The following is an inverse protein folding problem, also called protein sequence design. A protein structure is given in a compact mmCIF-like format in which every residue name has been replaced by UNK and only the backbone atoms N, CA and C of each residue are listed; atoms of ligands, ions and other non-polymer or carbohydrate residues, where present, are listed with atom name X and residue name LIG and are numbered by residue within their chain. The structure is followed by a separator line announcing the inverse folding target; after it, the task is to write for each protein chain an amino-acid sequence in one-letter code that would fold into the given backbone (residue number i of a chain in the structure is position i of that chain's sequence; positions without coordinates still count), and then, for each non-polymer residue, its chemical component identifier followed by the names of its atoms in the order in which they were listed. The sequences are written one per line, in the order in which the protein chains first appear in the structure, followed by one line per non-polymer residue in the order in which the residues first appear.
data_IF_010421272805
#
_entry.id   IF_010421272805
#
_cell.length_a   1.000
_cell.length_b   1.000
_cell.length_c   1.000
_cell.angle_alpha   90.00
_cell.angle_beta   90.00
_cell.angle_gamma   90.00
#
_symmetry.space_group_name_H-M   'P 1'
#
loop_
_entity.id
_entity.type
_entity.pdbx_description
1 polymer ?
#
# COMPACT_ATOMS: atom_id res chain seq x y z
N UNK A 1 -2.35 13.80 4.27
CA UNK A 1 -3.16 12.04 4.45
C UNK A 1 -2.02 11.83 5.39
N UNK A 2 -0.99 11.82 5.66
CA UNK A 2 -0.37 11.47 6.93
C UNK A 2 -0.98 11.77 8.55
N UNK A 3 -1.06 13.20 8.48
CA UNK A 3 -1.68 13.60 9.30
C UNK A 3 -3.13 13.32 9.25
N UNK A 4 -3.94 12.23 8.68
CA UNK A 4 -5.24 12.51 8.57
C UNK A 4 -5.53 11.00 8.87
N UNK A 5 -4.44 9.94 8.76
CA UNK A 5 -4.65 8.02 9.21
C UNK A 5 -4.83 8.48 10.48
N UNK A 6 -5.40 7.41 11.15
CA UNK A 6 -5.55 7.17 12.29
C UNK A 6 -5.68 5.48 12.72
N UNK A 7 -4.91 4.77 12.27
CA UNK A 7 -4.88 3.56 12.07
C UNK A 7 -3.57 2.53 12.67
N UNK A 8 -3.48 1.46 13.60
CA UNK A 8 -2.45 0.76 13.63
C UNK A 8 -1.88 0.18 12.46
N UNK A 9 -2.11 0.06 11.31
CA UNK A 9 -1.49 -0.22 10.04
C UNK A 9 -1.28 0.50 9.03
N UNK A 10 -1.33 1.86 9.41
CA UNK A 10 -1.29 2.97 8.24
C UNK A 10 -0.21 3.79 9.15
N UNK A 11 0.91 4.29 8.43
CA UNK A 11 1.78 5.28 9.07
C UNK A 11 0.98 6.34 9.26
N UNK A 12 1.27 6.83 10.17
CA UNK A 12 0.52 8.54 10.59
C UNK A 12 1.89 9.36 11.21
N UNK A 13 1.61 10.65 10.81
CA UNK A 13 2.38 11.44 11.72
C UNK A 13 2.37 11.88 13.00
N UNK A 14 3.12 11.70 13.48
CA UNK A 14 3.06 11.84 14.90
C UNK A 14 3.59 13.60 15.35
N UNK A 15 4.05 14.29 14.21
CA UNK A 15 4.08 15.68 14.84
C UNK A 15 4.89 16.03 12.79
N UNK A 16 4.49 17.60 12.54
CA UNK A 16 5.64 18.19 11.82
C UNK A 16 6.48 19.26 12.57
N UNK A 17 8.01 19.43 12.11
CA UNK A 17 8.47 20.17 12.80
C UNK A 17 8.25 21.85 12.19
N UNK A 18 7.82 22.85 12.68
CA UNK A 18 7.44 24.15 12.25
C UNK A 18 8.73 24.79 11.13
N UNK A 19 7.91 24.90 9.72
CA UNK A 19 8.97 25.95 9.18
C UNK A 19 9.47 26.50 9.66
N UNK A 20 10.48 27.16 9.05
CA UNK A 20 11.03 28.42 9.06
C UNK A 20 10.04 29.49 8.41
N UNK A 21 10.36 30.73 8.33
CA UNK A 21 9.20 31.91 7.66
C UNK A 21 8.95 31.38 6.17
N UNK A 22 7.97 31.49 5.75
CA UNK A 22 6.84 31.01 4.58
C UNK A 22 7.91 31.48 3.33
N UNK A 23 8.97 32.25 3.23
CA UNK A 23 9.98 32.81 2.02
C UNK A 23 11.11 31.97 2.35
N UNK A 24 11.29 31.01 3.22
CA UNK A 24 12.60 30.36 3.30
C UNK A 24 12.08 28.71 3.85
N UNK A 25 10.98 28.47 3.26
CA UNK A 25 10.45 27.06 3.32
C UNK A 25 11.01 26.05 2.10
N UNK A 26 12.20 25.38 2.40
CA UNK A 26 12.46 24.55 1.28
C UNK A 26 12.05 23.34 1.51
N UNK A 27 11.89 22.79 2.98
CA UNK A 27 12.42 21.06 2.96
C UNK A 27 11.16 21.46 4.65
N UNK A 28 10.51 19.98 4.55
CA UNK A 28 9.90 19.72 5.30
C UNK A 28 10.17 18.46 5.87
N UNK A 29 10.22 18.67 7.60
CA UNK A 29 10.55 17.26 7.96
C UNK A 29 8.83 16.72 8.78
N UNK A 30 9.24 15.60 8.85
CA UNK A 30 7.46 14.52 8.89
C UNK A 30 8.12 13.54 9.81
N UNK A 31 7.88 13.62 11.59
CA UNK A 31 8.06 12.95 12.00
C UNK A 31 6.84 11.53 12.36
N UNK A 32 7.71 10.80 12.46
CA UNK A 32 7.09 9.30 12.45
C UNK A 32 7.23 7.76 13.03
N UNK A 33 6.33 6.99 13.44
CA UNK A 33 7.27 6.07 14.63
C UNK A 33 7.98 5.61 13.82
N UNK A 34 8.90 5.10 14.53
CA UNK A 34 10.27 4.24 13.75
C UNK A 34 9.95 2.97 13.72
N UNK A 35 10.20 1.94 12.25
CA UNK A 35 9.91 0.88 11.84
C UNK A 35 11.30 0.46 11.49
N UNK A 36 12.15 -0.59 12.07
CA UNK A 36 13.24 -0.41 11.42
C UNK A 36 13.69 -1.28 10.35
N UNK A 37 12.78 -1.79 9.91
CA UNK A 37 12.70 -2.33 8.41
C UNK A 37 11.58 -2.31 7.71
N UNK A 38 11.58 -2.79 6.25
CA UNK A 38 10.28 -2.87 5.46
C UNK A 38 10.56 -4.58 4.98
N UNK A 39 9.14 -4.80 4.71
CA UNK A 39 8.32 -5.91 4.53
C UNK A 39 9.91 -7.26 3.12
N UNK A 40 9.83 -5.99 2.64
CA UNK A 40 10.90 -6.33 1.51
C UNK A 40 12.34 -7.23 2.14
N UNK A 41 12.61 -6.69 2.42
CA UNK A 41 14.16 -6.93 3.31
C UNK A 41 14.16 -8.05 4.59
N UNK A 42 12.53 -8.26 4.88
CA UNK A 42 12.27 -9.73 5.98
C UNK A 42 12.21 -11.14 4.63
N UNK A 43 11.55 -10.79 3.49
CA UNK A 43 11.42 -11.60 2.56
C UNK A 43 12.71 -12.23 2.18
N UNK A 44 13.27 -11.02 1.42
CA UNK A 44 14.86 -11.94 0.98
C UNK A 44 15.63 -11.77 2.40
N UNK A 45 15.41 -11.96 3.42
CA UNK A 45 16.65 -12.18 4.60
C UNK A 45 16.98 -13.71 4.47
N UNK A 46 17.70 -14.31 5.11
CA UNK A 46 17.81 -15.65 6.16
C UNK A 46 16.56 -16.20 6.68
N UNK A 47 16.26 -15.01 7.72
CA UNK A 47 15.24 -15.07 8.97
C UNK A 47 13.78 -15.95 8.38
N UNK A 48 13.82 -16.98 9.41
CA UNK A 48 12.57 -18.34 9.09
C UNK A 48 11.20 -17.49 8.83
N UNK A 49 10.42 -17.61 7.69
CA UNK A 49 9.34 -17.09 8.01
C UNK A 49 8.38 -18.10 8.46
N UNK A 50 7.72 -18.21 9.81
CA UNK A 50 6.87 -19.58 9.89
C UNK A 50 5.27 -18.94 9.33
N UNK A 51 4.55 -20.20 9.29
CA UNK A 51 3.15 -19.75 8.46
C UNK A 51 2.32 -18.59 9.16
N UNK A 52 2.10 -18.35 10.69
CA UNK A 52 2.12 -17.37 11.36
C UNK A 52 2.21 -16.39 11.50
N UNK A 53 3.66 -16.24 10.89
CA UNK A 53 4.22 -14.56 10.26
C UNK A 53 3.55 -14.48 8.97
N UNK A 54 3.51 -15.16 8.35
CA UNK A 54 2.48 -14.70 7.16
C UNK A 54 0.98 -14.45 7.27
N UNK A 55 0.34 -14.88 7.58
CA UNK A 55 -1.07 -14.67 8.41
C UNK A 55 -1.17 -13.44 8.93
N UNK A 56 0.06 -13.32 9.63
CA UNK A 56 0.11 -11.74 10.54
C UNK A 56 0.15 -10.45 10.20
N UNK A 57 0.97 -10.84 8.97
CA UNK A 57 1.37 -9.59 8.07
C UNK A 57 0.12 -9.51 6.40
N UNK A 58 -0.18 -10.59 6.49
CA UNK A 58 -1.02 -10.86 5.27
C UNK A 58 -2.29 -9.93 6.19
N UNK A 59 -3.01 -10.17 7.48
CA UNK A 59 -4.14 -9.59 8.19
C UNK A 59 -3.68 -8.12 8.13
N UNK A 60 -2.70 -7.96 9.01
CA UNK A 60 -2.73 -6.23 8.99
C UNK A 60 -2.77 -5.65 7.62
N UNK A 61 -1.83 -5.83 6.58
CA UNK A 61 -1.74 -5.26 4.85
C UNK A 61 -3.55 -5.15 4.64
N UNK A 62 -3.94 -6.68 4.63
CA UNK A 62 -5.26 -6.36 4.53
C UNK A 62 -6.12 -5.09 5.46
N UNK A 63 -6.31 -5.49 6.73
CA UNK A 63 -6.67 -4.45 7.98
C UNK A 63 -6.30 -2.83 7.44
N UNK A 64 -5.09 -2.30 6.80
CA UNK A 64 -4.63 -0.92 6.31
C UNK A 64 -5.40 -0.91 5.26
N UNK A 65 -5.49 -1.88 4.12
CA UNK A 65 -6.07 -1.57 2.75
C UNK A 65 -7.68 -1.16 3.06
N UNK A 66 -8.62 -2.08 4.03
CA UNK A 66 -9.73 -1.76 4.38
C UNK A 66 -10.18 -0.10 5.12
N UNK A 67 -8.75 0.16 5.71
CA UNK A 67 -9.48 1.82 6.77
C UNK A 67 -9.10 2.24 5.36
N UNK A 68 -8.19 2.44 4.68
CA UNK A 68 -7.24 3.46 3.43
C UNK A 68 -8.89 3.30 2.66
N UNK A 69 -9.22 2.28 1.77
CA UNK A 69 -10.60 2.03 1.05
C UNK A 69 -11.31 3.02 1.47
N UNK A 70 -11.54 2.28 2.70
CA UNK A 70 -13.37 3.43 3.60
C UNK A 70 -13.06 4.76 3.29
N UNK A 71 -11.67 5.37 3.44
CA UNK A 71 -11.44 7.01 3.35
C UNK A 71 -11.30 7.38 1.82
N UNK A 72 -11.80 6.48 0.84
CA UNK A 72 -12.00 6.55 -0.53
C UNK A 72 -10.06 6.51 -1.08
N UNK A 73 -9.13 6.05 -0.21
CA UNK A 73 -7.88 6.37 -1.01
C UNK A 73 -7.71 5.07 -1.56
N UNK A 74 -7.10 5.13 -2.99
CA UNK A 74 -6.31 4.15 -3.72
C UNK A 74 -4.94 3.99 -3.45
N UNK A 75 -4.34 2.92 -2.95
CA UNK A 75 -2.91 3.30 -2.21
C UNK A 75 -1.96 3.14 -3.54
N UNK A 76 -2.41 2.18 -4.85
CA UNK A 76 -1.80 2.02 -6.20
C UNK A 76 -0.71 1.80 -6.53
N UNK A 77 0.64 1.51 -5.30
CA UNK A 77 2.14 1.35 -5.38
C UNK A 77 2.16 0.57 -3.69
N UNK A 78 1.48 -0.96 -3.72
CA UNK A 78 1.42 -1.73 -2.93
C UNK A 78 2.39 -2.63 -3.30
N UNK A 79 3.57 -2.39 -2.13
CA UNK A 79 4.92 -3.21 -2.71
C UNK A 79 5.37 -3.59 -1.26
N UNK A 80 6.23 -4.96 -1.01
CA UNK A 80 6.90 -4.76 0.01
C UNK A 80 7.89 -3.51 0.64
N UNK A 81 8.58 -2.93 -0.61
CA UNK A 81 9.59 -2.18 0.02
C UNK A 81 8.50 -0.87 0.54
N UNK A 82 7.04 -0.80 0.61
CA UNK A 82 5.87 0.19 1.38
C UNK A 82 5.25 -0.12 2.19
N UNK A 83 5.70 -1.61 2.81
CA UNK A 83 5.37 -2.08 3.97
C UNK A 83 6.40 -2.43 5.02
N UNK A 84 6.36 -0.89 5.71
CA UNK A 84 7.45 -1.14 7.23
C UNK A 84 6.98 -2.01 8.48
N UNK A 85 7.92 -2.81 8.82
CA UNK A 85 8.30 -3.40 10.02
C UNK A 85 8.70 -3.46 11.02
N UNK A 86 8.89 -4.01 11.85
CA UNK A 86 9.65 -3.58 13.42
C UNK A 86 9.86 -5.71 13.46
N UNK A 87 10.78 -5.13 15.13
CA UNK A 87 11.00 -6.70 15.57
C UNK A 87 10.07 -7.43 16.20
N UNK A 88 8.89 -6.62 16.52
CA UNK A 88 7.58 -7.65 17.43
C UNK A 88 6.46 -7.54 16.02
N UNK A 89 6.93 -7.84 14.51
CA UNK A 89 5.89 -7.99 13.34
C UNK A 89 4.81 -6.93 13.38
N UNK A 90 5.00 -6.14 14.01
CA UNK A 90 3.90 -4.61 13.86
C UNK A 90 4.37 -4.28 12.22
N UNK A 91 3.03 -4.13 10.86
CA UNK A 91 3.44 -4.28 9.89
C UNK A 91 2.82 -2.94 9.91
N UNK A 92 3.35 -1.18 9.45
CA UNK A 92 2.53 -0.25 8.77
C UNK A 92 2.64 0.13 7.04
N UNK A 93 1.82 0.25 6.10
CA UNK A 93 1.70 1.02 5.07
C UNK A 93 2.19 2.32 4.98
N UNK A 94 3.37 2.36 4.39
CA UNK A 94 3.74 3.90 3.72
C UNK A 94 4.09 4.33 2.57
N UNK A 95 4.54 5.46 2.00
CA UNK A 95 4.39 5.42 0.89
C UNK A 95 3.01 5.98 -0.09
N UNK A 96 2.80 7.29 0.49
CA UNK A 96 1.02 7.64 -0.25
C UNK A 96 1.65 8.70 -1.26
N UNK A 97 2.81 8.56 -1.91
CA UNK A 97 3.03 9.40 -3.17
C UNK A 97 2.53 9.00 -4.37
N UNK A 98 1.78 8.19 -4.81
CA UNK A 98 1.33 7.72 -5.86
C UNK A 98 -0.83 7.09 -5.40
N UNK A 99 -0.76 7.24 -3.78
CA UNK A 99 -2.03 7.52 -3.44
C UNK A 99 -2.95 8.35 -4.28
N UNK A 100 -4.39 7.88 -4.33
CA UNK A 100 -5.27 9.07 -4.87
C UNK A 100 -6.50 8.36 -4.28
N UNK A 101 -7.59 9.93 -4.24
CA UNK A 101 -8.70 9.58 -3.77
C UNK A 101 -9.25 8.81 -5.13
N UNK A 102 -9.95 8.15 -5.24
CA UNK A 102 -11.18 7.20 -6.20
C UNK A 102 -11.92 8.48 -6.14
N UNK A 103 -11.87 8.01 -7.87
CA UNK A 103 -12.87 9.22 -8.70
C UNK A 103 -14.49 8.07 -9.10
N UNK A 104 -15.09 8.74 -8.72
CA UNK A 104 -16.56 8.16 -8.25
C UNK A 104 -17.19 8.37 -9.86
N UNK A 105 -16.43 9.43 -10.73
CA UNK A 105 -16.90 9.63 -11.96
C UNK A 105 -16.62 8.43 -13.00
N UNK A 106 -16.66 7.02 -13.16
CA UNK A 106 -16.18 6.32 -14.16
C UNK A 106 -15.91 6.62 -15.52
N UNK A 107 -16.37 8.01 -16.07
CA UNK A 107 -15.76 8.61 -17.33
C UNK A 107 -14.44 9.60 -17.26
N UNK A 108 -14.36 9.68 -16.32
CA UNK A 108 -12.97 11.04 -15.90
C UNK A 108 -12.34 9.34 -15.90
N UNK A 109 -10.61 10.03 -16.83
CA UNK A 109 -9.30 8.81 -16.43
C UNK A 109 -8.39 9.20 -15.46
N UNK A 110 -7.99 8.60 -15.04
CA UNK A 110 -6.80 8.14 -14.04
C UNK A 110 -5.67 8.10 -14.54
N UNK A 111 -4.92 8.55 -14.10
CA UNK A 111 -3.42 8.85 -14.79
C UNK A 111 -2.78 7.12 -14.09
N UNK A 112 -1.96 6.76 -15.37
CA UNK A 112 -0.64 5.59 -15.22
C UNK A 112 0.47 6.06 -14.69
N UNK A 113 0.62 6.20 -13.12
CA UNK A 113 2.22 6.59 -13.17
C UNK A 113 2.70 5.53 -12.73
N UNK A 114 3.99 5.77 -13.65
CA UNK A 114 4.64 4.49 -13.63
C UNK A 114 5.80 4.21 -12.94
N UNK A 115 6.01 3.59 -11.68
CA UNK A 115 6.57 2.94 -11.26
C UNK A 115 7.18 1.38 -11.20
N UNK A 116 7.14 0.43 -10.16
CA UNK A 116 7.53 -0.93 -10.09
C UNK A 116 6.58 -2.10 -10.93
N UNK A 117 7.00 -2.79 -11.38
CA UNK A 117 5.62 -3.47 -12.22
C UNK A 117 5.23 -4.75 -11.64
N UNK A 118 6.04 -5.36 -10.87
CA UNK A 118 6.14 -6.75 -10.36
C UNK A 118 4.71 -6.91 -10.03
N UNK A 119 4.24 -5.96 -8.73
CA UNK A 119 2.78 -5.31 -8.35
C UNK A 119 1.71 -5.23 -8.96
N UNK A 120 1.65 -5.03 -9.88
CA UNK A 120 0.46 -4.06 -10.76
C UNK A 120 -0.03 -5.17 -11.50
N UNK A 121 -1.93 -4.85 -11.13
CA UNK A 121 -2.90 -5.50 -11.58
C UNK A 121 -2.96 -5.22 -12.95
N UNK A 122 -3.33 -6.70 -13.57
CA UNK A 122 -3.37 -7.11 -15.71
C UNK A 122 -4.35 -5.43 -15.76
N UNK A 123 -5.48 -5.24 -15.34
CA UNK A 123 -6.04 -3.69 -15.98
C UNK A 123 -5.63 -2.67 -15.93
N UNK A 124 -4.58 -2.44 -15.04
CA UNK A 124 -3.65 -1.41 -15.09
C UNK A 124 -2.53 -1.75 -16.55
N UNK A 125 -2.37 -2.94 -16.37
CA UNK A 125 -1.06 -3.52 -17.48
C UNK A 125 -1.53 -3.35 -19.05
N UNK A 126 -3.05 -3.73 -19.18
CA UNK A 126 -3.91 -3.62 -20.05
C UNK A 126 -4.08 -2.29 -20.56
N UNK A 127 -3.84 -1.52 -19.85
CA UNK A 127 -4.38 0.58 -20.18
C UNK A 127 -6.03 0.72 -19.48
N UNK A 128 -5.99 0.04 -18.57
CA UNK A 128 -7.62 0.27 -18.40
C UNK A 128 -7.17 2.22 -17.91
N UNK A 129 -8.78 2.91 -17.99
CA UNK A 129 -9.19 4.28 -17.76
C UNK A 129 -9.08 4.45 -16.43
N UNK A 130 -9.95 3.64 -15.93
CA UNK A 130 -10.31 3.93 -14.90
C UNK A 130 -10.39 2.37 -13.87
N UNK A 131 -9.97 2.53 -12.60
CA UNK A 131 -9.61 1.67 -11.84
C UNK A 131 -10.33 1.71 -10.31
N UNK A 132 -10.08 0.57 -9.39
CA UNK A 132 -11.04 1.09 -8.23
C UNK A 132 -9.68 0.07 -7.33
N UNK A 133 -10.21 -0.20 -6.01
CA UNK A 133 -9.63 -0.73 -4.63
C UNK A 133 -8.90 -2.05 -5.02
N UNK A 134 -9.94 -2.37 -6.09
CA UNK A 134 -9.21 -4.02 -6.62
C UNK A 134 -7.69 -4.18 -6.93
N UNK A 135 -7.06 -3.18 -7.71
CA UNK A 135 -6.18 -2.88 -7.97
C UNK A 135 -4.91 -3.11 -6.48
N UNK A 136 -5.00 -3.29 -5.55
CA UNK A 136 -4.40 -2.85 -4.38
C UNK A 136 -4.34 -4.46 -3.39
N UNK A 137 -5.49 -4.57 -4.22
CA UNK A 137 -6.25 -6.46 -3.75
C UNK A 137 -5.07 -7.45 -4.44
N UNK A 138 -5.10 -6.96 -5.71
CA UNK A 138 -4.40 -8.01 -6.46
C UNK A 138 -2.52 -7.49 -6.30
N UNK A 139 -2.16 -6.57 -5.79
CA UNK A 139 -0.65 -6.21 -5.37
C UNK A 139 -0.70 -7.14 -3.94
N UNK A 140 -1.55 -7.01 -3.13
CA UNK A 140 -1.65 -7.87 -1.98
C UNK A 140 -1.64 -9.02 -2.57
N UNK A 141 -2.38 -10.01 -3.18
CA UNK A 141 -2.35 -11.58 -3.94
C UNK A 141 -0.82 -11.62 -4.37
N UNK A 142 0.25 -10.78 -5.03
CA UNK A 142 1.40 -11.06 -5.76
C UNK A 142 2.28 -11.14 -4.32
N UNK A 143 2.13 -10.01 -3.30
CA UNK A 143 2.78 -10.38 -1.84
C UNK A 143 2.63 -11.58 -0.93
N UNK A 144 1.83 -11.88 -1.08
CA UNK A 144 0.77 -13.37 -0.28
C UNK A 144 1.62 -14.29 -1.18
N UNK A 145 1.66 -14.69 -2.35
CA UNK A 145 2.52 -15.48 -3.20
C UNK A 145 4.26 -15.01 -3.23
N UNK A 146 4.59 -14.20 -2.50
CA UNK A 146 5.95 -13.94 -2.69
C UNK A 146 6.23 -14.32 -0.64
N UNK A 147 5.36 -14.00 -0.03
CA UNK A 147 5.89 -14.47 1.39
C UNK A 147 5.46 -16.27 1.40
N UNK A 148 4.68 -16.69 0.75
CA UNK A 148 4.96 -18.58 0.23
C UNK A 148 6.14 -18.68 -0.01
N UNK A 149 6.47 -18.63 -0.78
CA UNK A 149 7.59 -19.03 -1.62
C UNK A 149 9.34 -17.96 -1.73
N UNK A 150 9.14 -16.70 -0.87
CA UNK A 150 10.46 -16.06 -0.85
C UNK A 150 10.94 -15.63 -2.12
N UNK A 151 9.81 -15.50 -3.26
CA UNK A 151 10.31 -15.06 -4.04
C UNK A 151 9.26 -14.05 -4.97
N UNK A 152 9.85 -13.10 -5.96
CA UNK A 152 8.64 -12.61 -6.49
C UNK A 152 8.03 -13.25 -7.16
N UNK A 153 6.56 -12.98 -7.01
CA UNK A 153 5.65 -14.22 -8.21
C UNK A 153 5.41 -13.71 -9.34
N UNK A 154 5.88 -12.87 -9.95
CA UNK A 154 6.04 -12.06 -11.05
C UNK A 154 7.07 -11.48 -11.67
N UNK A 155 8.44 -11.63 -12.33
CA UNK A 155 9.55 -11.23 -11.92
C UNK A 155 9.69 -10.48 -13.34
N UNK A 156 8.66 -9.71 -14.11
CA UNK A 156 9.01 -9.48 -15.71
C UNK A 156 9.66 -8.20 -15.89
N UNK A 157 10.50 -7.89 -17.12
CA UNK A 157 11.55 -6.99 -17.37
C UNK A 157 10.77 -5.50 -18.21
N UNK A 158 9.11 -6.02 -18.62
CA UNK A 158 8.21 -5.17 -18.91
C UNK A 158 7.08 -5.09 -18.71
N UNK A 159 5.73 -4.51 -18.92
CA UNK A 159 4.58 -4.55 -18.55
C UNK A 159 3.95 -5.61 -19.59
N UNK A 160 4.57 -5.66 -20.67
CA UNK A 160 4.34 -7.15 -21.46
C UNK A 160 3.91 -8.42 -20.89
N UNK A 161 5.86 -8.47 -20.82
CA UNK A 161 6.06 -10.02 -19.93
C UNK A 161 5.56 -9.96 -18.92
N UNK A 162 5.09 -9.40 -18.13
CA UNK A 162 4.32 -9.05 -16.89
C UNK A 162 2.81 -9.93 -17.42
N UNK A 163 2.35 -9.32 -18.34
CA UNK A 163 1.32 -9.36 -19.02
C UNK A 163 0.81 -11.09 -18.81
N UNK A 164 2.04 -11.47 -19.80
CA UNK A 164 2.56 -12.86 -19.90
C UNK A 164 2.91 -14.15 -18.98
N UNK A 165 3.23 -13.47 -17.77
CA UNK A 165 3.69 -14.00 -17.05
C UNK A 165 2.65 -14.68 -15.87
N UNK A 166 1.61 -13.65 -16.06
CA UNK A 166 0.14 -13.54 -15.50
C UNK A 166 -0.47 -14.68 -16.00
N UNK A 167 -0.56 -14.49 -17.28
CA UNK A 167 -1.30 -15.51 -18.45
C UNK A 167 -0.93 -17.07 -18.40
N UNK A 168 0.21 -17.05 -18.19
CA UNK A 168 0.66 -18.35 -17.74
C UNK A 168 0.08 -18.87 -16.30
N UNK A 169 0.35 -18.41 -15.22
CA UNK A 169 -0.36 -18.76 -14.41
C UNK A 169 -2.02 -18.44 -14.22
N UNK A 170 -2.75 -18.20 -14.58
CA UNK A 170 -3.81 -17.78 -14.66
C UNK A 170 -4.88 -18.43 -16.15
N UNK A 171 -4.10 -18.79 -17.17
CA UNK A 171 -4.99 -19.10 -18.37
C UNK A 171 -5.13 -17.62 -19.07
N UNK A 172 -5.65 -17.71 -20.63
CA UNK A 172 -6.12 -17.09 -21.41
C UNK A 172 -7.28 -16.54 -20.50
N UNK A 173 -7.62 -14.73 -20.73
CA UNK A 173 -8.53 -14.20 -19.99
C UNK A 173 -9.68 -14.39 -20.81
N UNK A 174 -10.93 -14.67 -20.53
CA UNK A 174 -12.24 -14.51 -21.71
C UNK A 174 -12.56 -12.55 -21.68
N UNK A 175 -12.92 -12.47 -22.63
CA UNK A 175 -13.39 -11.10 -23.22
C UNK A 175 -13.96 -10.42 -22.37
N UNK A 176 -14.69 -11.25 -21.70
CA UNK A 176 -15.70 -10.96 -20.27
C UNK A 176 -14.91 -10.00 -19.08
N UNK A 177 -13.69 -10.97 -19.19
CA UNK A 177 -12.91 -10.79 -17.83
C UNK A 177 -11.90 -9.50 -18.51
N UNK A 178 -11.82 -9.09 -19.65
CA UNK A 178 -10.99 -7.96 -20.30
C UNK A 178 -11.68 -6.80 -20.87
N UNK A 179 -13.11 -6.28 -19.78
CA UNK A 179 -13.79 -5.51 -20.18
C UNK A 179 -12.85 -4.29 -20.32
N UNK A 180 -12.42 -4.01 -19.55
CA UNK A 180 -11.45 -2.64 -19.13
C UNK A 180 -10.42 -2.67 -19.89
N UNK A 181 -9.83 -3.45 -20.67
CA UNK A 181 -8.35 -3.44 -20.99
C UNK A 181 -8.79 -2.36 -22.46
N UNK A 182 -7.64 -1.66 -23.06
CA UNK A 182 -7.71 -1.34 -24.18
C UNK A 182 -7.66 -1.94 -25.39
N UNK A 183 -7.84 -1.35 -26.72
CA UNK A 183 -7.55 -2.08 -27.81
C UNK A 183 -6.89 -2.86 -27.85
N UNK A 184 -5.42 -2.27 -28.00
CA UNK A 184 -4.37 -2.65 -28.40
C UNK A 184 -3.41 -4.15 -27.22
N UNK A 185 -4.19 -3.80 -25.68
CA UNK A 185 -3.97 -5.02 -25.06
C UNK A 185 -5.00 -6.53 -25.25
N UNK A 186 -6.07 -6.53 -25.29
CA UNK A 186 -6.90 -7.30 -25.94
C UNK A 186 -6.68 -7.88 -27.17
N UNK A 187 -5.93 -7.15 -27.89
CA UNK A 187 -5.32 -7.71 -29.52
C UNK A 187 -4.87 -8.49 -29.12
N UNK A 188 -3.55 -7.33 -28.53
CA UNK A 188 -2.23 -8.86 -28.00
C UNK A 188 -2.51 -10.10 -27.32
N UNK A 189 -3.42 -10.18 -26.24
CA UNK A 189 -4.17 -11.39 -25.43
C UNK A 189 -4.64 -11.78 -26.79
N UNK A 190 -5.78 -11.78 -27.45
CA UNK A 190 -6.27 -12.59 -28.50
C UNK A 190 -5.35 -13.38 -29.46
N UNK A 191 -4.51 -12.58 -30.04
CA UNK A 191 -3.43 -13.27 -30.75
C UNK A 191 -2.45 -14.41 -30.40
N UNK A 192 -2.50 -14.50 -29.01
CA UNK A 192 -1.62 -15.82 -28.44
C UNK A 192 -2.34 -16.42 -28.16
N UNK A 193 -1.78 -18.16 -28.72
CA UNK A 193 -2.30 -19.56 -28.34
C UNK A 193 -2.98 -19.27 -27.32
N UNK A 194 -4.17 -19.92 -27.01
CA UNK A 194 -4.94 -20.59 -25.63
C UNK A 194 -4.35 -20.92 -24.41
N UNK A 195 -3.74 -20.33 -23.57
CA UNK A 195 -3.40 -21.14 -22.64
C UNK A 195 -4.10 -21.63 -21.36
N UNK A 196 -4.51 -23.04 -20.50
CA UNK A 196 -4.99 -23.18 -19.54
C UNK A 196 -4.26 -22.93 -18.26
N UNK A 197 -5.34 -22.21 -17.31
CA UNK A 197 -4.93 -22.15 -16.09
C UNK A 197 -4.08 -22.94 -15.41
N UNK A 198 -2.77 -22.85 -14.91
CA UNK A 198 -1.77 -23.69 -13.90
C UNK A 198 -2.18 -23.04 -12.75
N UNK A 199 -3.26 -23.48 -12.08
CA UNK A 199 -3.30 -23.24 -10.31
C UNK A 199 -2.61 -23.87 -9.72
N UNK A 200 -2.28 -25.29 -9.98
CA UNK A 200 -1.99 -26.51 -9.31
C UNK A 200 -0.06 -25.89 -8.96
N UNK A 201 0.15 -24.74 -9.81
CA UNK A 201 1.63 -24.33 -9.54
C UNK A 201 1.99 -23.97 -8.20
N UNK A 202 0.16 -23.07 -7.86
CA UNK A 202 0.52 -22.11 -6.39
C UNK A 202 0.70 -23.56 -5.73
N UNK A 203 0.13 -24.77 -5.43
CA UNK A 203 0.21 -25.40 -4.27
C UNK A 203 2.10 -25.97 -4.58
N UNK A 204 2.84 -25.33 -5.25
CA UNK A 204 4.22 -25.30 -5.01
C UNK A 204 4.82 -24.41 -5.07
N UNK A 205 4.75 -23.57 -4.35
CA UNK A 205 4.78 -22.27 -3.98
C UNK A 205 5.74 -22.23 -2.95
N UNK A 206 5.49 -23.12 -2.03
CA UNK A 206 6.24 -23.45 -0.53
C UNK A 206 5.80 -24.49 0.39
N UNK A 207 6.43 -25.11 1.50
CA UNK A 207 5.46 -25.77 2.45
C UNK A 207 4.30 -25.38 3.07
N UNK A 208 4.30 -23.88 3.30
CA UNK A 208 3.18 -23.00 3.77
C UNK A 208 1.65 -22.64 2.70
N UNK A 209 1.79 -23.29 1.62
CA UNK A 209 0.81 -23.39 0.78
C UNK A 209 0.01 -24.17 0.79
N UNK A 210 -0.71 -23.85 1.58
CA UNK A 210 -1.99 -25.14 2.36
C UNK A 210 -3.24 -24.32 1.16
N UNK A 211 -4.41 -25.49 1.56
CA UNK A 211 -5.07 -25.43 0.91
C UNK A 211 -6.31 -24.03 0.60
N UNK A 212 -6.29 -22.98 2.20
CA UNK A 212 -6.77 -22.27 2.21
C UNK A 212 -5.97 -21.09 1.82
N UNK A 213 -4.57 -21.14 1.95
CA UNK A 213 -3.86 -20.48 1.37
C UNK A 213 -4.24 -19.96 -0.18
N UNK A 214 -3.98 -20.96 -0.69
CA UNK A 214 -4.35 -21.19 -2.35
C UNK A 214 -5.42 -20.84 -2.34
N UNK A 215 -6.33 -20.83 -2.15
CA UNK A 215 -7.79 -20.89 -1.89
C UNK A 215 -7.95 -19.00 -2.15
N UNK A 216 -7.62 -18.58 -0.95
CA UNK A 216 -7.63 -16.95 -1.14
C UNK A 216 -6.43 -16.16 -2.06
N UNK A 217 -5.28 -16.83 -2.29
CA UNK A 217 -4.41 -16.48 -3.10
C UNK A 217 -5.32 -16.43 -4.37
N UNK A 218 -5.88 -17.46 -5.28
CA UNK A 218 -6.52 -17.77 -6.33
C UNK A 218 -8.03 -16.61 -6.23
N UNK A 219 -8.43 -16.06 -4.90
CA UNK A 219 -9.60 -15.05 -5.46
C UNK A 219 -9.16 -13.94 -5.40
N UNK A 220 -7.14 -13.44 -4.91
CA UNK A 220 -6.97 -12.32 -4.96
C UNK A 220 -6.12 -12.27 -6.50
N UNK A 221 -5.82 -13.25 -7.43
CA UNK A 221 -5.21 -13.00 -8.65
C UNK A 221 -6.06 -13.48 -9.27
N UNK A 222 -6.98 -12.35 -9.53
CA UNK A 222 -8.15 -12.74 -10.82
C UNK A 222 -8.09 -11.50 -11.67
N UNK A 223 -8.56 -11.67 -12.99
CA UNK A 223 -7.80 -10.81 -14.03
C UNK A 223 -9.16 -9.68 -14.08
N UNK A 224 -10.42 -10.44 -14.34
CA UNK A 224 -11.81 -9.48 -13.91
C UNK A 224 -11.81 -8.68 -12.53
N UNK A 225 -11.58 -7.39 -12.41
CA UNK A 225 -11.46 -6.45 -11.31
C UNK A 225 -12.61 -6.76 -10.60
N UNK A 226 -14.10 -6.53 -11.04
CA UNK A 226 -15.24 -7.09 -10.49
C UNK A 226 -15.48 -8.27 -9.66
N UNK A 227 -15.09 -9.34 -10.00
CA UNK A 227 -14.85 -10.85 -9.94
C UNK A 227 -13.88 -11.01 -8.54
N UNK A 228 -12.88 -10.00 -8.54
CA UNK A 228 -11.67 -9.88 -7.66
C UNK A 228 -12.48 -9.73 -6.02
N UNK A 229 -11.64 -11.39 -5.41
CA UNK A 229 -12.10 -10.52 -4.12
C UNK A 229 -12.11 -9.25 -3.18
N UNK A 230 -12.83 -8.67 -2.52
CA UNK A 230 -12.98 -7.33 -2.10
C UNK A 230 -12.35 -7.91 -0.59
N UNK A 231 -11.02 -6.86 0.04
CA UNK A 231 -10.59 -6.38 1.16
C UNK A 231 -11.59 -7.10 2.60
N UNK A 232 -12.74 -6.36 2.25
CA UNK A 232 -13.83 -6.71 3.41
C UNK A 232 -13.98 -8.55 3.20
N UNK A 233 -14.55 -8.90 2.09
CA UNK A 233 -13.97 -10.28 2.31
C UNK A 233 -12.85 -11.12 2.33
N UNK A 234 -11.72 -10.65 2.06
CA UNK A 234 -10.41 -11.01 1.62
C UNK A 234 -10.12 -11.54 3.72
N UNK A 235 -10.44 -10.34 4.85
CA UNK A 235 -10.29 -10.17 5.60
C UNK A 235 -11.09 -11.28 6.41
N UNK A 236 -12.39 -11.96 6.23
CA UNK A 236 -13.52 -12.69 6.40
C UNK A 236 -13.10 -13.91 5.95
N UNK A 237 -12.16 -14.19 5.08
CA UNK A 237 -11.83 -15.79 4.71
C UNK A 237 -11.40 -16.70 5.93
N UNK A 238 -11.45 -18.00 5.82
CA UNK A 238 -11.02 -18.69 6.94
C UNK A 238 -9.46 -18.79 7.11
N UNK A 239 -8.74 -18.64 6.15
CA UNK A 239 -6.85 -18.38 6.39
C UNK A 239 -6.73 -17.31 7.60
N UNK A 240 -7.19 -16.27 7.41
CA UNK A 240 -6.85 -14.96 8.32
C UNK A 240 -7.60 -15.40 9.47
N UNK A 241 -8.19 -16.02 10.26
CA UNK A 241 -8.82 -16.27 11.50
C UNK A 241 -8.08 -16.88 12.44
N UNK A 242 -7.02 -16.93 12.42
CA UNK A 242 -5.77 -17.43 13.46
C UNK A 242 -5.44 -15.92 13.53
N UNK A 243 -4.62 -15.29 12.52
CA UNK A 243 -4.00 -14.50 12.16
C UNK A 243 -4.70 -13.07 13.19
N UNK A 244 -6.17 -12.75 12.73
CA UNK A 244 -7.09 -11.90 13.38
C UNK A 244 -6.66 -11.89 14.74
N UNK A 245 -7.08 -13.00 14.90
CA UNK A 245 -7.48 -13.71 16.62
C UNK A 245 -5.63 -13.21 17.20
N UNK A 246 -4.97 -13.43 16.60
CA UNK A 246 -3.63 -13.60 17.49
C UNK A 246 -3.34 -11.91 17.24
N UNK A 247 -3.51 -10.92 16.69
CA UNK A 247 -3.35 -9.51 16.46
C UNK A 247 -4.08 -9.45 17.04
N UNK A 248 -4.88 -9.58 17.47
CA UNK A 248 -6.10 -8.53 18.60
C UNK A 248 -5.68 -8.95 19.80
N UNK A 249 -5.64 -10.43 19.76
CA UNK A 249 -4.86 -11.11 21.25
C UNK A 249 -3.50 -10.22 22.35
N UNK A 250 -2.32 -10.32 21.64
CA UNK A 250 -1.17 -9.18 21.85
C UNK A 250 -0.91 -8.32 20.92
N UNK A 251 -1.17 -7.83 20.04
CA UNK A 251 -0.66 -6.91 18.79
C UNK A 251 -0.80 -5.42 18.86
N UNK A 252 -2.11 -5.87 18.87
CA UNK A 252 -3.31 -4.39 18.82
C UNK A 252 -3.38 -3.16 19.35
N UNK A 253 -3.02 -1.98 19.13
CA UNK A 253 -3.49 -0.99 20.16
C UNK A 253 -5.24 -0.86 21.24
N UNK A 254 -5.53 -1.53 19.72
CA UNK A 254 -7.38 -1.09 20.08
C UNK A 254 -8.14 -2.51 21.01
N UNK A 255 -7.05 -3.38 21.94
CA UNK A 255 -7.76 -4.36 23.04
C UNK A 255 -6.44 -4.43 24.06
N UNK A 256 -6.93 -4.26 24.91
CA UNK A 256 -6.26 -4.09 26.31
C UNK A 256 -6.52 -5.24 27.81
N UNK A 257 -5.76 -5.56 28.30
CA UNK A 257 -6.22 -6.64 29.57
C UNK A 257 -6.60 -5.60 30.29
N UNK A 258 -7.59 -6.19 31.44
CA UNK A 258 -8.27 -5.07 32.67
C UNK A 258 -7.64 -5.49 34.14
N UNK A 259 -7.46 -4.83 34.87
CA UNK A 259 -7.07 -5.39 36.67
C UNK A 259 -7.59 -6.75 36.80
N UNK A 260 -8.33 -7.04 36.35
CA UNK A 260 -8.57 -8.74 36.36
C UNK A 260 -7.96 -9.55 36.00
N UNK A 261 -6.62 -8.68 34.83
CA UNK A 261 -6.62 -10.06 33.64
C UNK A 261 -7.35 -10.83 32.73
N UNK A 262 -8.46 -10.21 32.25
CA UNK A 262 -9.03 -10.49 31.61
C UNK A 262 -8.96 -9.89 30.11
N UNK A 263 -8.86 -9.87 28.96
CA UNK A 263 -8.70 -9.46 27.63
C UNK A 263 -9.92 -8.91 26.74
N UNK A 264 -10.23 -7.44 27.11
CA UNK A 264 -10.99 -6.72 26.32
C UNK A 264 -11.15 -6.52 24.91
N UNK A 265 -11.75 -6.85 24.20
CA UNK A 265 -11.70 -6.41 22.64
C UNK A 265 -12.16 -5.54 22.45
N UNK A 266 -11.19 -5.41 21.10
CA UNK A 266 -12.59 -4.29 20.30
C UNK A 266 -14.33 -4.58 19.47
N UNK A 267 -15.11 -3.83 19.72
CA UNK A 267 -16.59 -4.49 19.73
C UNK A 267 -16.39 -4.92 17.58
N UNK A 268 -15.47 -3.78 17.12
CA UNK A 268 -14.76 -3.34 15.63
C UNK A 268 -13.32 -4.47 15.81
N UNK A 269 -12.68 -5.09 15.20
CA UNK A 269 -11.54 -5.49 14.28
C UNK A 269 -10.80 -4.81 13.55
N UNK A 270 -12.16 -4.37 12.64
CA UNK A 270 -10.92 -4.12 11.52
C UNK A 270 -11.92 -3.03 11.26
N UNK A 271 -11.35 -1.77 12.12
CA UNK A 271 -12.76 -0.12 11.67
C UNK A 271 -12.35 0.31 10.22
N UNK A 272 -13.30 1.15 9.94
CA UNK A 272 -12.96 2.17 8.81
C UNK A 272 -12.85 3.67 9.99
N UNK A 273 -12.64 4.22 9.13
CA UNK A 273 -12.36 6.25 8.58
C UNK A 273 -13.93 6.40 9.35
N UNK A 274 -13.94 7.49 9.51
CA UNK A 274 -14.74 7.78 10.13
C UNK A 274 -16.32 9.08 9.27
N UNK A 275 -15.26 9.64 8.51
CA UNK A 275 -14.92 10.03 7.37
C UNK A 275 -14.09 9.63 6.02
N UNK A 276 -14.65 10.12 5.01
CA UNK A 276 -13.68 10.37 3.51
C UNK A 276 -12.47 11.47 3.64
N UNK A 277 -11.71 10.76 2.77
CA UNK A 277 -10.42 12.28 2.15
C UNK A 277 -11.03 13.08 1.72
N UNK A 278 -11.00 14.33 2.24
CA UNK A 278 -11.01 15.47 1.42
C UNK A 278 -10.05 16.05 0.36
N UNK A 279 -9.91 15.76 -0.77
CA UNK A 279 -8.69 16.10 -1.62
C UNK A 279 -10.04 17.30 -2.78
N UNK A 280 -10.76 18.08 -2.07
CA UNK A 280 -11.55 19.61 -2.69
C UNK A 280 -10.27 20.27 -2.42
N UNK A 281 -9.83 20.65 -1.95
CA UNK A 281 -8.47 21.89 -1.51
C UNK A 281 -7.51 21.53 -2.67
N UNK A 282 -6.83 20.14 -3.14
CA UNK A 282 -5.97 20.40 -3.86
C UNK A 282 -5.95 20.99 -5.53
N UNK A 283 -7.85 20.82 -6.17
CA UNK A 283 -7.82 21.33 -6.95
C UNK A 283 -7.51 23.15 -7.23
N UNK A 284 -7.51 23.64 -6.21
CA UNK A 284 -7.41 25.52 -5.83
C UNK A 284 -5.85 25.45 -6.40
N UNK A 285 -4.80 24.66 -5.66
CA UNK A 285 -3.68 24.98 -6.03
C UNK A 285 -3.20 24.09 -7.74
N UNK A 286 -2.36 25.43 -8.07
CA UNK A 286 -2.21 25.91 -9.64
C UNK A 286 -0.97 26.09 -9.51
N UNK A 287 -0.35 26.65 -8.63
CA UNK A 287 1.21 27.10 -8.19
C UNK A 287 2.06 26.55 -7.25
N UNK A 288 3.14 26.42 -7.11
CA UNK A 288 4.05 25.71 -6.09
C UNK A 288 4.41 27.14 -5.13
N UNK A 289 3.96 28.32 -5.10
CA UNK A 289 3.76 29.48 -4.00
C UNK A 289 2.34 28.91 -3.41
N UNK A 290 1.06 28.82 -3.96
CA UNK A 290 0.02 28.23 -3.01
C UNK A 290 0.19 26.71 -2.67
N UNK A 291 0.81 26.12 -3.04
CA UNK A 291 1.16 24.85 -1.95
C UNK A 291 1.81 25.09 -0.96
N UNK A 292 3.16 25.64 -0.81
CA UNK A 292 3.84 26.03 0.37
C UNK A 292 3.16 27.37 1.00
N UNK A 293 2.25 28.12 0.72
CA UNK A 293 1.38 29.07 1.46
C UNK A 293 0.47 28.02 2.58
N UNK A 294 -0.56 27.20 1.28
CA UNK A 294 -1.28 26.08 2.03
C UNK A 294 -0.39 25.06 3.41
N UNK A 295 0.47 24.80 2.32
CA UNK A 295 1.62 23.83 3.70
C UNK A 295 1.93 24.26 4.77
N UNK A 296 2.35 25.91 5.20
CA UNK A 296 2.69 26.54 5.94
C UNK A 296 1.15 26.83 6.72
N UNK A 297 0.74 27.20 6.34
CA UNK A 297 -0.60 27.49 7.21
C UNK A 297 -1.07 26.21 7.94
N UNK A 298 -1.31 24.87 7.10
CA UNK A 298 -1.67 23.84 7.78
C UNK A 298 -0.57 23.64 9.11
N UNK A 299 0.70 23.60 9.06
CA UNK A 299 1.72 23.01 9.53
C UNK A 299 1.44 24.32 11.44
N UNK A 300 1.41 25.56 10.70
CA UNK A 300 1.31 26.73 12.00
C UNK A 300 -0.33 26.29 13.04
N UNK A 301 -1.37 26.36 12.21
CA UNK A 301 -2.92 25.76 12.45
C UNK A 301 -2.54 24.70 13.38
N UNK A 302 -1.60 23.83 13.07
CA UNK A 302 -1.27 22.60 13.86
C UNK A 302 -0.91 22.60 15.18
N UNK A 303 0.52 23.68 15.10
CA UNK A 303 1.11 24.50 16.19
C UNK A 303 0.44 25.16 17.13
N UNK A 304 -0.76 25.72 16.89
CA UNK A 304 -1.52 26.64 17.74
C UNK A 304 -2.14 25.69 18.76
N UNK A 305 -1.44 25.03 19.27
CA UNK A 305 -1.37 24.21 20.62
C UNK A 305 -0.94 24.70 22.22
N UNK A 306 -0.66 24.86 23.28
CA UNK A 306 -0.25 24.80 24.15
C UNK A 306 1.41 24.21 24.21
N UNK A 307 1.43 23.57 23.43
CA UNK A 307 2.81 23.04 23.14
C UNK A 307 3.69 23.32 22.28
N UNK A 308 5.10 23.30 22.93
CA UNK A 308 5.97 24.39 22.26
C UNK A 308 6.67 23.55 20.97
N UNK A 309 6.43 24.29 19.83
CA UNK A 309 6.88 23.94 18.83
C UNK A 309 8.23 22.67 18.57
N UNK A 310 8.46 21.92 17.51
CA UNK A 310 9.44 21.15 17.73
C UNK A 310 10.36 21.62 15.99
N UNK A 311 11.32 22.84 16.75
CA UNK A 311 12.23 22.67 15.93
C UNK A 311 13.74 22.27 15.64
N UNK A 312 13.97 22.28 14.51
CA UNK A 312 15.76 22.24 14.11
C UNK A 312 16.40 23.03 15.13
N UNK A 313 17.45 22.52 15.59
CA UNK A 313 18.79 23.18 16.34
C UNK A 313 20.22 23.55 16.06
N UNK A 314 20.29 24.24 14.79
CA UNK A 314 21.27 24.32 14.28
C UNK A 314 22.44 24.37 14.85
N UNK A 315 22.54 24.96 16.10
CA UNK A 315 23.69 24.96 16.84
C UNK A 315 24.24 23.26 17.53
N UNK A 316 23.53 22.24 17.35
CA UNK A 316 23.65 21.04 17.75
C UNK A 316 24.60 20.61 17.33
N UNK A 317 25.23 19.99 17.82
CA UNK A 317 26.90 19.08 17.45
C UNK A 317 26.94 17.76 16.26
N UNK A 318 25.32 17.34 16.68
CA UNK A 318 24.58 16.65 15.69
C UNK A 318 23.87 17.47 14.35
N UNK A 319 24.03 18.38 14.65
CA UNK A 319 23.31 19.29 13.14
C UNK A 319 23.88 18.81 12.00
N UNK A 320 24.98 19.05 12.19
CA UNK A 320 26.06 18.68 10.54
C UNK A 320 25.62 17.15 10.02
N UNK A 321 25.56 16.13 10.94
CA UNK A 321 25.17 14.85 10.92
C UNK A 321 23.68 14.81 9.89
N UNK A 322 23.11 15.32 10.88
CA UNK A 322 21.60 15.40 10.31
C UNK A 322 21.57 15.92 8.92
N UNK A 323 21.90 17.03 8.39
CA UNK A 323 21.90 18.17 7.56
C UNK A 323 23.05 17.21 6.44
N UNK A 324 23.64 16.01 6.47
CA UNK A 324 24.45 15.46 5.68
C UNK A 324 23.84 14.42 5.57
N UNK A 325 22.74 13.84 6.25
CA UNK A 325 22.19 12.90 6.06
C UNK A 325 20.71 12.75 5.19
N UNK A 326 21.60 12.64 3.78
CA UNK A 326 20.72 12.18 2.82
C UNK A 326 19.97 10.84 2.76
N UNK A 327 19.18 10.79 3.47
CA UNK A 327 18.41 9.12 3.56
C UNK A 327 18.13 8.96 1.93
N UNK A 328 17.44 10.11 1.39
CA UNK A 328 17.19 9.78 0.37
C UNK A 328 18.12 10.93 -0.82
N UNK A 329 18.57 9.83 -1.79
CA UNK A 329 19.43 10.18 -2.83
C UNK A 329 18.12 10.92 -4.03
N UNK A 330 18.75 12.05 -4.43
CA UNK A 330 17.82 12.79 -5.48
C UNK A 330 18.27 11.53 -6.95
N UNK A 331 18.69 10.77 -6.96
CA UNK A 331 18.21 9.60 -7.92
C UNK A 331 17.05 8.85 -8.64
N UNK A 332 16.30 9.29 -7.75
CA UNK A 332 15.10 8.78 -8.15
C UNK A 332 13.59 9.56 -8.05
N UNK A 333 13.80 10.61 -8.13
CA UNK A 333 13.22 12.18 -8.80
C UNK A 333 12.13 11.27 -9.67
N UNK A 334 10.87 10.86 -9.52
CA UNK A 334 10.08 10.50 -10.64
C UNK A 334 10.41 11.92 -11.73
N UNK A 335 10.64 12.21 -12.75
CA UNK A 335 10.53 13.33 -13.34
C UNK A 335 9.42 13.82 -13.21
N UNK A 336 9.21 15.15 -12.92
CA UNK A 336 8.58 15.62 -12.86
C UNK A 336 7.61 16.21 -14.02
N UNK A 337 6.10 15.86 -13.86
CA UNK A 337 4.87 15.63 -14.88
C UNK A 337 4.79 16.91 -15.85
N UNK A 338 6.07 18.11 -15.39
CA UNK A 338 6.24 19.44 -16.38
C UNK A 338 7.66 19.71 -16.29
N UNK A 339 8.18 18.91 -17.00
CA UNK A 339 9.29 19.31 -17.64
C UNK A 339 8.81 19.15 -18.96
N UNK A 340 8.24 20.44 -19.17
CA UNK A 340 8.00 21.62 -20.41
C UNK A 340 9.56 22.17 -20.54
N UNK A 341 9.79 21.10 -21.70
CA UNK A 341 10.56 21.82 -22.87
C UNK A 341 10.77 20.74 -23.82
#
# INVERSE_FOLDING_TARGET
MLCFFEHDNVLSALDILQPPHVDFFQEIYVITELLQSDLHKIIVSPQHLNPEHIKIFLYQILRGLKYLHSARILHRDIKPGNLLVNSNCVLKICDFGLARVEEPDRNKYMTQEVVTQYYRAPEILMGARHYTAAVDVWSVGCIFGELLCRQILFQAQNPVEQLDMITELLGTPKIEDMRYACEGARMHMLRCPPKRPSLTALYTLGSHATHEAVHLLCQMLVFDPDKRITVVNALAHPYLEDGRLRYHSCMCTCCYDTNSGLRQYTPDFEPSTAYPFDDLWERKLTSVQQVKEEMYRFIAERLDTPRVPLCINPQSAAFKNFASSTVAHPSELPPSPHQWE
#
